data_IF_971483159856
#
_entry.id   IF_971483159856
#
_cell.length_a   1.000
_cell.length_b   1.000
_cell.length_c   1.000
_cell.angle_alpha   90.00
_cell.angle_beta   90.00
_cell.angle_gamma   90.00
#
_symmetry.space_group_name_H-M   'P 1'
#
loop_
_entity.id
_entity.type
_entity.pdbx_description
1 polymer ?
#
# COMPACT_ATOMS: atom_id res chain seq x y z
N UNK A 1 -4.87 -10.63 5.38
CA UNK A 1 -3.99 -10.75 4.61
C UNK A 1 -2.45 -11.60 5.06
N UNK A 2 -2.52 -13.17 4.18
CA UNK A 2 -1.02 -13.79 4.88
C UNK A 2 0.18 -12.88 4.07
N UNK A 3 1.22 -13.23 4.70
CA UNK A 3 2.88 -12.43 4.71
C UNK A 3 2.78 -12.51 3.32
N UNK A 4 2.75 -11.30 2.41
CA UNK A 4 3.08 -10.67 1.35
C UNK A 4 5.29 -10.57 2.02
N UNK A 5 5.65 -11.46 0.79
CA UNK A 5 6.90 -10.62 0.86
C UNK A 5 7.32 -9.65 0.15
N UNK A 6 8.83 -9.06 -0.07
CA UNK A 6 8.74 -7.65 -0.27
C UNK A 6 9.04 -7.81 -1.81
N UNK A 7 9.27 -8.90 -2.16
CA UNK A 7 9.11 -9.41 -3.29
C UNK A 7 7.72 -9.98 -4.52
N UNK A 8 7.09 -10.12 -3.42
CA UNK A 8 5.20 -10.15 -3.85
C UNK A 8 5.27 -9.11 -4.94
N UNK A 9 4.13 -9.32 -5.78
CA UNK A 9 3.32 -8.46 -6.86
C UNK A 9 2.07 -7.77 -5.69
N UNK A 10 2.06 -6.41 -6.21
CA UNK A 10 0.77 -5.76 -5.40
C UNK A 10 -0.13 -5.70 -6.78
N UNK A 11 0.97 -4.95 -8.05
CA UNK A 11 0.20 -5.00 -9.38
C UNK A 11 0.92 -5.74 -10.01
N UNK A 12 0.11 -6.89 -10.46
CA UNK A 12 0.04 -7.93 -11.49
C UNK A 12 0.52 -7.17 -13.28
N UNK A 13 -0.85 -6.28 -13.71
CA UNK A 13 -0.64 -5.67 -14.57
C UNK A 13 0.54 -5.34 -15.43
N UNK A 14 1.64 -4.61 -14.61
CA UNK A 14 2.80 -3.60 -14.61
C UNK A 14 3.55 -4.16 -14.03
N UNK A 15 3.25 -5.25 -13.29
CA UNK A 15 4.92 -5.92 -12.55
C UNK A 15 5.46 -5.03 -11.11
N UNK A 16 4.41 -4.27 -10.39
CA UNK A 16 4.70 -3.74 -9.24
C UNK A 16 4.76 -4.54 -8.20
N UNK A 17 6.40 -4.74 -7.28
CA UNK A 17 6.36 -5.41 -5.97
C UNK A 17 6.06 -4.69 -4.62
N UNK A 18 5.62 -5.48 -3.48
CA UNK A 18 5.38 -4.38 -2.53
C UNK A 18 6.17 -3.56 -1.89
N UNK A 19 7.74 -3.94 -2.35
CA UNK A 19 8.75 -3.72 -1.98
C UNK A 19 8.70 -1.61 -2.58
N UNK A 20 8.82 -2.00 -3.47
CA UNK A 20 8.38 -0.48 -4.62
C UNK A 20 7.32 0.31 -4.00
N UNK A 21 6.35 -0.72 -3.40
CA UNK A 21 5.50 0.29 -2.83
C UNK A 21 5.45 0.82 -1.78
N UNK A 22 6.00 0.21 -0.65
CA UNK A 22 6.60 0.26 1.13
C UNK A 22 7.40 1.75 0.82
N UNK A 23 8.82 1.84 -0.38
CA UNK A 23 9.74 2.15 -0.03
C UNK A 23 9.32 3.80 -0.59
N UNK A 24 7.85 3.23 -1.29
CA UNK A 24 7.46 5.38 -2.00
C UNK A 24 6.70 5.58 -0.33
N UNK A 25 5.52 4.39 0.06
CA UNK A 25 5.65 4.84 1.40
C UNK A 25 6.79 5.85 2.20
N UNK A 26 7.29 5.37 2.01
CA UNK A 26 8.61 5.82 3.34
C UNK A 26 9.00 7.38 2.94
N UNK A 27 8.92 7.04 1.47
CA UNK A 27 9.74 8.47 1.07
C UNK A 27 8.16 9.65 1.11
N UNK A 28 7.64 9.43 1.73
CA UNK A 28 6.22 10.47 2.12
C UNK A 28 5.61 10.74 0.63
N UNK A 29 5.46 9.05 0.10
CA UNK A 29 4.31 9.47 -0.92
C UNK A 29 2.74 8.33 -0.14
N UNK A 30 2.39 9.25 0.88
CA UNK A 30 1.18 8.33 1.45
C UNK A 30 -0.21 8.96 0.30
N UNK A 31 -0.46 8.80 -0.50
CA UNK A 31 -1.83 8.49 -1.27
C UNK A 31 -1.48 7.99 -2.66
N UNK A 32 -2.82 7.42 -2.74
CA UNK A 32 -2.54 6.62 -4.09
C UNK A 32 -2.08 7.64 -5.06
N UNK A 33 -2.82 8.69 -5.38
CA UNK A 33 -2.46 9.25 -6.41
C UNK A 33 -0.42 9.52 -6.31
N UNK A 34 0.00 9.52 -5.32
CA UNK A 34 1.14 10.20 -5.12
C UNK A 34 2.18 8.43 -5.28
N UNK A 35 1.04 7.47 -5.20
CA UNK A 35 1.90 6.20 -5.27
C UNK A 35 1.97 5.74 -6.87
N UNK A 36 0.80 6.38 -7.53
CA UNK A 36 0.44 6.45 -8.98
C UNK A 36 1.32 6.81 -9.59
N UNK A 37 1.65 8.27 -9.38
CA UNK A 37 3.00 9.15 -10.19
C UNK A 37 4.17 8.32 -9.77
N UNK A 38 4.33 7.90 -9.20
CA UNK A 38 5.70 7.32 -8.45
C UNK A 38 6.06 6.27 -9.54
N UNK A 39 5.11 4.87 -8.81
CA UNK A 39 5.52 3.53 -9.23
C UNK A 39 4.86 3.16 -10.78
N UNK A 40 3.84 3.75 -11.47
CA UNK A 40 2.95 3.57 -12.31
C UNK A 40 1.87 2.28 -11.83
N UNK A 41 2.06 2.12 -10.53
CA UNK A 41 1.04 1.16 -10.15
C UNK A 41 -0.37 1.87 -10.30
N UNK A 42 -1.70 0.64 -10.58
CA UNK A 42 -3.25 0.79 -10.93
C UNK A 42 -3.25 1.94 -12.22
N UNK A 43 -2.39 2.07 -13.05
CA UNK A 43 -2.41 2.44 -14.42
C UNK A 43 -2.89 1.54 -15.40
N UNK A 44 -3.12 0.11 -15.01
CA UNK A 44 -2.73 -0.79 -16.27
C UNK A 44 -4.06 -1.39 -16.26
N UNK A 45 -5.02 -2.04 -17.29
CA UNK A 45 -6.62 -2.36 -16.97
C UNK A 45 -6.47 -3.90 -17.27
N UNK A 46 -5.45 -4.33 -17.14
CA UNK A 46 -5.92 -6.14 -17.29
C UNK A 46 -5.82 -6.57 -15.85
N UNK A 47 -6.68 -6.32 -15.06
CA UNK A 47 -7.21 -6.49 -13.70
C UNK A 47 -7.36 -7.81 -13.31
N UNK A 48 -8.76 -8.13 -14.31
CA UNK A 48 -9.47 -9.26 -14.56
C UNK A 48 -8.69 -10.75 -15.01
N UNK A 49 -7.40 -10.02 -15.73
CA UNK A 49 -6.77 -11.44 -16.37
C UNK A 49 -5.54 -11.90 -15.50
N UNK A 50 -4.93 -10.52 -15.38
CA UNK A 50 -3.26 -10.74 -14.58
C UNK A 50 -3.19 -10.70 -13.04
N UNK A 51 -4.41 -10.30 -12.41
CA UNK A 51 -4.46 -10.19 -10.45
C UNK A 51 -5.47 -11.49 -10.46
N UNK A 52 -4.54 -12.33 -10.00
CA UNK A 52 -4.79 -13.89 -9.10
C UNK A 52 -6.42 -13.54 -8.25
N UNK A 53 -6.59 -12.35 -7.52
CA UNK A 53 -7.97 -11.78 -7.16
C UNK A 53 -8.85 -10.77 -7.70
N UNK A 54 -8.85 -10.66 -9.18
CA UNK A 54 -9.27 -10.60 -10.22
C UNK A 54 -10.00 -8.85 -10.20
N UNK A 55 -9.30 -8.07 -9.17
CA UNK A 55 -9.72 -7.12 -9.05
C UNK A 55 -8.30 -6.14 -9.06
N UNK A 56 -9.16 -4.49 -9.50
CA UNK A 56 -7.57 -3.61 -9.14
C UNK A 56 -6.87 -3.59 -8.13
N UNK A 57 -5.45 -3.49 -7.36
CA UNK A 57 -4.37 -3.51 -6.68
C UNK A 57 -4.47 -2.31 -6.12
N UNK A 58 -5.63 -0.94 -6.38
CA UNK A 58 -5.97 -0.12 -5.39
C UNK A 58 -6.39 -0.63 -3.79
N UNK A 59 -6.72 -1.70 -4.01
CA UNK A 59 -7.76 -2.21 -3.00
C UNK A 59 -6.10 -2.85 -1.44
N UNK A 60 -4.54 -3.02 -1.78
CA UNK A 60 -3.77 -3.26 -1.76
C UNK A 60 -3.13 -2.16 -1.17
N UNK A 61 -2.62 -1.26 -2.44
CA UNK A 61 -2.35 -0.33 -2.18
C UNK A 61 -2.45 0.55 -1.36
N UNK A 62 -4.15 0.89 -0.63
CA UNK A 62 -4.59 1.21 0.29
C UNK A 62 -4.18 1.00 1.24
N UNK A 63 -4.38 -0.35 1.68
CA UNK A 63 -3.85 -1.25 2.65
C UNK A 63 -2.29 -1.13 3.32
N UNK A 64 -2.05 -0.84 2.47
CA UNK A 64 -0.44 -1.01 2.68
C UNK A 64 -0.20 0.82 3.28
N UNK A 65 -0.82 1.45 2.32
CA UNK A 65 -0.47 2.64 2.51
C UNK A 65 -0.63 2.96 4.65
N UNK A 66 -2.33 2.72 4.44
CA UNK A 66 -2.84 2.60 6.51
C UNK A 66 -2.00 1.99 7.02
N UNK A 67 -1.24 0.73 6.75
CA UNK A 67 -0.46 -0.03 7.80
C UNK A 67 1.22 0.39 7.69
N UNK A 68 1.65 1.46 6.55
CA UNK A 68 2.66 2.54 7.03
C UNK A 68 2.87 3.54 7.38
N UNK A 69 1.16 3.86 7.36
CA UNK A 69 1.38 5.43 8.16
C UNK A 69 1.05 5.44 9.21
N UNK A 70 0.11 4.72 9.73
CA UNK A 70 -0.44 4.62 10.96
C UNK A 70 0.93 3.90 11.99
N UNK A 71 1.87 3.42 11.20
CA UNK A 71 2.80 2.74 12.51
C UNK A 71 3.69 4.16 13.09
N UNK A 72 3.48 5.43 12.33
CA UNK A 72 4.02 6.19 13.57
C UNK A 72 3.51 6.97 13.68
N UNK A 73 2.24 6.13 14.70
CA UNK A 73 1.27 6.96 15.87
C UNK A 73 1.50 6.50 17.01
N UNK A 74 2.79 6.76 17.25
CA UNK A 74 2.88 6.73 18.75
C UNK A 74 2.75 7.72 19.24
N UNK A 75 1.82 8.42 19.47
CA UNK A 75 1.60 9.94 20.56
C UNK A 75 0.28 9.65 20.38
N UNK A 76 -0.03 9.66 22.02
CA UNK A 76 -1.34 10.53 22.55
C UNK A 76 -2.44 9.70 22.73
N UNK A 77 -3.04 8.84 23.09
CA UNK A 77 -4.30 8.44 23.47
C UNK A 77 -3.49 8.38 24.87
N UNK A 78 -4.21 9.46 25.69
CA UNK A 78 -4.22 10.09 27.26
C UNK A 78 -4.64 8.85 28.30
N UNK A 79 -3.92 9.43 29.02
CA UNK A 79 -4.89 8.63 30.37
C UNK A 79 -5.52 9.95 30.80
N UNK A 80 -7.15 8.97 30.79
CA UNK A 80 -8.38 9.32 31.40
C UNK A 80 -7.64 8.49 32.97
N UNK A 81 -6.93 9.09 33.88
CA UNK A 81 -7.06 8.33 35.34
C UNK A 81 -6.82 9.74 36.09
N UNK A 82 -8.35 10.09 36.62
CA UNK A 82 -8.43 11.29 37.07
C UNK A 82 -9.22 10.73 38.55
N UNK A 83 -8.79 10.14 39.40
CA UNK A 83 -9.15 10.33 40.75
C UNK A 83 -10.50 10.13 41.59
#
# INVERSE_FOLDING_TARGET
MENLKDSDLVCYCIQVNKKTIVDSIQKGYTTLQKIKENTKACTGSECKVKNPSRICCSKDIKELIKIYTQSEDNSSCGCCCTN
#
